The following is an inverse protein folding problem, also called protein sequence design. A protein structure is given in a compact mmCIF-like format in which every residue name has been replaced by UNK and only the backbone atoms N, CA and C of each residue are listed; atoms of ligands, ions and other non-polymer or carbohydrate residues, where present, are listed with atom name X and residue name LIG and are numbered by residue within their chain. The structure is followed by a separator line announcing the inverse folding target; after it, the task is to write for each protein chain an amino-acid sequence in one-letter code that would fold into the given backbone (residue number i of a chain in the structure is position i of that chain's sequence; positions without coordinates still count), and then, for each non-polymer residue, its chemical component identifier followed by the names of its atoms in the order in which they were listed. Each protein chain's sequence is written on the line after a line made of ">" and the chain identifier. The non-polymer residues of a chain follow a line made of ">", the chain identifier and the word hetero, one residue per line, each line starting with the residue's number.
data_IF_155812756286
#
_entry.id   IF_155812756286
#
_cell.length_a   1.000
_cell.length_b   1.000
_cell.length_c   1.000
_cell.angle_alpha   90.00
_cell.angle_beta   90.00
_cell.angle_gamma   90.00
#
_symmetry.space_group_name_H-M   'P 1'
#
loop_
_entity.id
_entity.type
_entity.pdbx_description
1 polymer ?
#
# COMPACT_ATOMS: atom_id res chain seq x y z
N UNK A 1 -13.67 34.33 34.15
CA UNK A 1 -14.20 33.66 33.05
C UNK A 1 -13.05 34.00 31.71
N UNK A 2 -12.50 33.16 30.96
CA UNK A 2 -11.93 33.47 29.73
C UNK A 2 -12.41 32.24 28.79
N UNK A 3 -12.50 32.73 27.79
CA UNK A 3 -13.06 32.12 26.42
C UNK A 3 -12.84 30.57 25.86
N UNK A 4 -13.64 29.80 25.68
CA UNK A 4 -13.31 28.47 24.59
C UNK A 4 -13.16 28.72 23.14
N UNK A 5 -11.74 29.48 22.66
CA UNK A 5 -11.74 29.09 21.67
C UNK A 5 -10.03 29.18 21.08
N UNK A 6 -9.49 28.37 21.62
CA UNK A 6 -8.01 27.47 20.61
C UNK A 6 -7.88 26.02 21.25
N UNK A 7 -8.24 24.69 20.70
CA UNK A 7 -8.29 23.86 21.07
C UNK A 7 -8.31 23.00 20.07
N UNK A 8 -8.26 23.19 18.65
CA UNK A 8 -8.31 21.77 17.67
C UNK A 8 -7.25 22.24 16.17
N UNK A 9 -6.44 21.47 17.03
CA UNK A 9 -5.48 21.04 15.72
C UNK A 9 -4.72 19.97 16.27
N UNK A 10 -4.72 18.95 14.78
CA UNK A 10 -3.82 17.61 14.83
C UNK A 10 -4.34 16.74 15.34
N UNK A 11 -5.45 16.42 15.31
CA UNK A 11 -5.92 14.57 14.82
C UNK A 11 -7.11 13.93 13.84
N UNK A 12 -6.94 14.22 12.73
CA UNK A 12 -7.31 13.40 11.40
C UNK A 12 -7.01 12.69 10.96
N UNK A 13 -6.32 11.60 11.65
CA UNK A 13 -5.79 10.35 11.41
C UNK A 13 -7.02 9.40 11.15
N UNK A 14 -7.01 8.59 10.08
CA UNK A 14 -7.62 7.09 9.84
C UNK A 14 -6.42 6.26 10.00
N UNK A 15 -6.16 6.33 11.34
CA UNK A 15 -4.95 5.17 11.31
C UNK A 15 -5.14 4.04 11.99
N UNK A 16 -5.61 3.19 10.80
CA UNK A 16 -6.61 1.73 10.47
C UNK A 16 -5.55 1.29 9.33
N UNK A 17 -4.87 0.97 10.09
CA UNK A 17 -3.25 0.44 9.22
C UNK A 17 -2.41 1.45 9.23
N UNK A 18 -2.54 2.07 10.21
CA UNK A 18 -1.21 2.91 10.19
C UNK A 18 0.37 2.93 10.04
N UNK A 19 0.85 2.78 8.61
CA UNK A 19 1.72 2.89 7.86
C UNK A 19 1.98 3.93 7.00
N UNK A 20 3.01 4.37 6.22
CA UNK A 20 3.23 5.59 5.42
C UNK A 20 1.93 6.20 4.72
N UNK A 21 1.80 7.30 4.99
CA UNK A 21 1.40 8.10 4.01
C UNK A 21 1.46 9.82 4.11
N UNK A 22 2.51 9.84 3.71
CA UNK A 22 3.32 11.28 3.67
C UNK A 22 4.81 11.41 2.69
N UNK A 23 5.09 12.07 2.00
CA UNK A 23 4.44 12.50 0.84
C UNK A 23 5.04 13.41 -0.13
N UNK A 24 4.73 14.09 -1.28
CA UNK A 24 5.30 14.66 -1.92
C UNK A 24 6.96 14.56 -2.75
N UNK A 25 6.63 14.11 -3.98
CA UNK A 25 6.83 14.56 -5.21
C UNK A 25 7.68 15.57 -5.24
N UNK A 26 8.92 15.31 -6.71
CA UNK A 26 9.55 16.28 -7.43
C UNK A 26 10.19 15.89 -8.72
N UNK A 27 9.88 15.86 -9.25
CA UNK A 27 10.60 15.81 -10.91
C UNK A 27 12.35 15.41 -11.40
N UNK A 28 12.25 14.62 -12.04
CA UNK A 28 13.41 14.34 -12.66
C UNK A 28 13.95 13.63 -13.77
N UNK A 29 12.99 13.18 -14.66
CA UNK A 29 12.83 12.05 -15.87
C UNK A 29 14.45 12.63 -17.13
N UNK A 30 15.51 11.03 -17.02
CA UNK A 30 15.70 11.15 -18.52
C UNK A 30 15.56 9.35 -18.89
N UNK A 31 15.43 8.44 -19.53
CA UNK A 31 15.46 8.19 -20.84
C UNK A 31 17.42 8.38 -21.02
N UNK A 32 17.31 7.14 -21.91
CA UNK A 32 16.79 6.11 -22.96
C UNK A 32 17.88 5.02 -23.15
N UNK A 33 17.55 4.23 -24.40
CA UNK A 33 18.12 3.45 -25.35
C UNK A 33 19.07 2.14 -24.99
N UNK A 34 18.54 1.32 -25.58
CA UNK A 34 19.58 -0.58 -25.50
C UNK A 34 20.75 -0.59 -26.37
N UNK A 35 20.59 -1.61 -27.60
CA UNK A 35 19.90 -2.45 -27.77
C UNK A 35 20.16 -4.29 -28.28
N UNK A 36 19.33 -4.92 -28.76
CA UNK A 36 19.70 -5.85 -29.79
C UNK A 36 19.63 -6.93 -29.98
N UNK A 37 19.37 -8.11 -31.02
CA UNK A 37 19.00 -9.45 -31.31
C UNK A 37 18.24 -9.72 -31.15
N UNK A 38 17.36 -10.46 -31.77
CA UNK A 38 17.70 -11.34 -32.94
C UNK A 38 17.50 -12.65 -33.38
N UNK A 39 16.78 -13.30 -34.01
CA UNK A 39 16.98 -14.93 -34.35
C UNK A 39 15.54 -15.46 -34.62
N UNK A 40 14.66 -15.52 -35.36
CA UNK A 40 14.43 -16.69 -36.47
C UNK A 40 14.13 -18.41 -35.70
N UNK A 41 12.85 -18.40 -36.07
CA UNK A 41 12.84 -19.54 -36.35
C UNK A 41 11.29 -20.31 -36.94
N UNK A 42 10.99 -19.64 -38.37
CA UNK A 42 10.20 -20.44 -39.66
C UNK A 42 9.51 -21.91 -38.81
N UNK A 43 8.18 -21.75 -39.68
CA UNK A 43 7.40 -23.41 -39.77
C UNK A 43 7.17 -24.49 -39.69
N UNK A 44 6.10 -25.43 -39.28
CA UNK A 44 4.90 -25.41 -40.15
C UNK A 44 3.79 -26.42 -40.00
N UNK A 45 2.86 -26.57 -39.60
CA UNK A 45 1.89 -27.36 -40.13
C UNK A 45 1.51 -29.03 -40.02
N UNK A 46 0.14 -29.47 -40.48
CA UNK A 46 -0.85 -29.23 -40.68
C UNK A 46 -1.76 -30.20 -39.87
N UNK A 47 -3.08 -30.14 -39.84
CA UNK A 47 -4.71 -31.06 -40.27
C UNK A 47 -4.91 -32.52 -39.45
N UNK A 48 -5.96 -31.31 -38.74
CA UNK A 48 -7.36 -31.88 -38.67
C UNK A 48 -7.79 -33.40 -39.68
N UNK A 49 -8.61 -34.18 -38.81
CA UNK A 49 -9.87 -35.41 -39.28
C UNK A 49 -10.59 -35.36 -38.06
N UNK A 50 -12.24 -35.06 -37.99
CA UNK A 50 -13.47 -35.33 -37.76
C UNK A 50 -13.72 -36.74 -38.52
N UNK A 51 -14.49 -37.39 -38.28
CA UNK A 51 -15.83 -38.08 -38.88
C UNK A 51 -16.95 -37.95 -37.89
N UNK A 52 -17.99 -38.39 -38.83
CA UNK A 52 -19.44 -38.07 -38.62
C UNK A 52 -20.37 -39.71 -38.09
N UNK A 53 -21.61 -39.34 -38.26
CA UNK A 53 -22.66 -39.87 -38.73
C UNK A 53 -23.35 -41.80 -37.97
N UNK A 54 -24.38 -42.21 -38.14
CA UNK A 54 -25.85 -41.75 -38.22
C UNK A 54 -26.83 -42.49 -38.07
N UNK A 55 -27.94 -41.96 -37.81
CA UNK A 55 -28.95 -42.39 -37.53
C UNK A 55 -29.95 -42.68 -36.43
N UNK A 56 -31.59 -42.14 -36.41
CA UNK A 56 -32.59 -42.11 -36.82
C UNK A 56 -34.29 -42.96 -36.57
N UNK A 57 -34.66 -42.48 -35.90
CA UNK A 57 -36.62 -42.37 -36.32
C UNK A 57 -37.41 -41.49 -35.92
N UNK A 58 -38.54 -41.40 -35.74
CA UNK A 58 -39.58 -40.62 -35.48
C UNK A 58 -40.65 -41.11 -35.51
N UNK A 59 -41.23 -40.67 -34.11
CA UNK A 59 -42.87 -40.61 -34.72
C UNK A 59 -43.71 -39.61 -34.41
N UNK A 60 -44.85 -39.11 -34.79
CA UNK A 60 -46.07 -38.38 -34.73
C UNK A 60 -46.36 -37.65 -33.32
N UNK A 61 -46.86 -36.58 -33.11
CA UNK A 61 -46.79 -36.07 -31.88
C UNK A 61 -48.73 -36.32 -31.39
N UNK A 62 -47.74 -36.52 -29.56
CA UNK A 62 -49.45 -35.96 -28.78
C UNK A 62 -49.03 -35.42 -27.53
N UNK A 63 -49.42 -34.59 -26.87
CA UNK A 63 -49.27 -34.02 -25.63
C UNK A 63 -48.04 -33.27 -25.07
N UNK A 64 -47.88 -31.99 -24.97
CA UNK A 64 -47.12 -31.00 -24.31
C UNK A 64 -46.99 -31.24 -22.83
N UNK A 65 -46.06 -31.93 -22.72
CA UNK A 65 -45.74 -32.04 -20.81
C UNK A 65 -45.52 -30.01 -20.38
N UNK A 66 -46.27 -30.07 -19.60
CA UNK A 66 -46.47 -28.47 -18.46
C UNK A 66 -44.72 -28.34 -18.23
N UNK A 67 -44.47 -27.15 -18.69
CA UNK A 67 -42.88 -26.54 -18.58
C UNK A 67 -42.71 -27.00 -16.96
N UNK A 68 -41.30 -27.87 -16.62
CA UNK A 68 -40.78 -28.19 -15.86
C UNK A 68 -40.42 -26.50 -15.46
N UNK A 69 -40.51 -26.38 -14.47
CA UNK A 69 -40.20 -24.69 -14.02
C UNK A 69 -38.80 -24.45 -13.77
N UNK A 70 -38.20 -23.74 -14.65
CA UNK A 70 -36.79 -22.89 -15.00
C UNK A 70 -36.40 -23.29 -13.39
N UNK A 71 -35.24 -23.86 -12.90
CA UNK A 71 -34.72 -23.86 -11.68
C UNK A 71 -34.49 -22.44 -11.20
N UNK A 72 -35.30 -22.23 -10.15
CA UNK A 72 -35.13 -21.02 -9.01
C UNK A 72 -33.20 -20.52 -9.27
N UNK A 73 -33.19 -19.75 -9.61
CA UNK A 73 -31.66 -19.57 -9.80
C UNK A 73 -31.28 -19.55 -8.05
N UNK A 74 -30.06 -19.93 -7.69
CA UNK A 74 -29.44 -20.06 -6.24
C UNK A 74 -29.47 -18.74 -6.08
N UNK A 75 -29.96 -18.30 -5.14
CA UNK A 75 -28.91 -16.51 -4.66
C UNK A 75 -27.43 -16.67 -4.77
N UNK A 76 -27.67 -15.85 -5.94
CA UNK A 76 -26.03 -15.46 -6.11
C UNK A 76 -25.55 -15.22 -4.43
N UNK A 77 -24.44 -16.12 -4.11
CA UNK A 77 -24.15 -15.70 -2.44
C UNK A 77 -23.84 -14.15 -2.14
N UNK A 78 -24.69 -13.16 -1.43
CA UNK A 78 -24.65 -11.91 -1.29
C UNK A 78 -23.27 -11.20 -1.28
N UNK A 79 -22.97 -10.64 -2.59
CA UNK A 79 -21.57 -10.46 -3.27
C UNK A 79 -21.29 -9.14 -2.05
N UNK A 80 -19.85 -9.78 -2.02
CA UNK A 80 -19.13 -8.86 -0.38
C UNK A 80 -19.12 -7.22 -0.89
N UNK A 81 -19.79 -6.34 -0.73
CA UNK A 81 -19.94 -5.15 -0.54
C UNK A 81 -18.73 -4.30 -1.24
N UNK A 82 -17.75 -4.43 -1.28
CA UNK A 82 -16.60 -4.01 -1.98
C UNK A 82 -16.55 -4.70 -3.74
N UNK A 83 -17.06 -5.68 -3.86
CA UNK A 83 -17.21 -6.62 -5.21
C UNK A 83 -16.64 -5.91 -6.51
N UNK A 84 -17.59 -4.54 -6.85
CA UNK A 84 -16.97 -3.72 -7.67
C UNK A 84 -16.01 -2.59 -7.26
N UNK A 85 -15.26 -2.90 -6.74
CA UNK A 85 -14.27 -1.89 -6.61
C UNK A 85 -13.48 -1.58 -7.25
N UNK A 86 -13.16 -2.14 -8.52
CA UNK A 86 -12.28 -1.62 -9.97
C UNK A 86 -13.07 -0.77 -11.00
N UNK A 87 -14.93 -0.70 -10.61
CA UNK A 87 -15.00 0.38 -10.85
C UNK A 87 -14.86 1.75 -10.61
N UNK A 88 -14.46 1.75 -9.15
CA UNK A 88 -14.30 3.16 -8.48
C UNK A 88 -12.55 3.86 -8.86
N UNK A 89 -11.51 2.92 -10.07
CA UNK A 89 -9.84 3.60 -9.90
C UNK A 89 -10.45 3.83 -11.81
N UNK A 90 -9.65 5.05 -10.99
CA UNK A 90 -9.57 5.88 -13.09
C UNK A 90 -8.54 5.35 -13.58
N UNK A 91 -8.44 5.57 -14.62
CA UNK A 91 -6.84 5.05 -15.25
C UNK A 91 -5.75 6.08 -14.56
N UNK A 92 -4.52 5.29 -14.48
CA UNK A 92 -3.47 6.29 -14.11
C UNK A 92 -2.96 7.67 -14.24
N UNK A 93 -3.42 8.10 -15.81
CA UNK A 93 -3.14 8.99 -16.19
C UNK A 93 -4.13 10.30 -15.90
N UNK A 94 -5.04 9.60 -14.84
CA UNK A 94 -5.84 10.96 -14.59
C UNK A 94 -5.10 11.49 -13.24
N UNK A 95 -3.87 11.20 -12.58
CA UNK A 95 -3.04 11.30 -11.51
C UNK A 95 -1.74 11.71 -12.31
N UNK A 96 -1.40 11.86 -13.54
CA UNK A 96 0.07 11.91 -13.80
C UNK A 96 0.93 10.48 -13.53
N UNK A 97 0.16 9.49 -13.86
CA UNK A 97 1.23 7.91 -13.23
C UNK A 97 1.15 6.86 -14.00
N UNK A 98 2.51 6.12 -14.45
CA UNK A 98 1.87 5.25 -15.07
C UNK A 98 1.23 3.91 -14.29
N UNK A 99 1.31 3.72 -12.92
CA UNK A 99 0.78 2.71 -12.31
C UNK A 99 0.51 2.74 -10.50
N UNK A 100 -0.79 2.35 -10.06
CA UNK A 100 -0.70 2.81 -8.88
C UNK A 100 -1.35 1.65 -7.69
N UNK A 101 -1.25 2.00 -6.36
CA UNK A 101 -1.48 0.70 -5.68
C UNK A 101 -3.45 0.98 -5.24
N UNK A 102 -3.66 0.16 -5.40
CA UNK A 102 -5.54 0.28 -4.66
C UNK A 102 -5.56 -0.41 -3.31
N UNK A 103 -6.20 -0.33 -2.49
CA UNK A 103 -6.71 -0.77 -1.96
C UNK A 103 -8.41 -1.03 -1.24
N UNK A 104 -8.88 -2.58 -1.16
CA UNK A 104 -10.44 -2.13 -1.31
C UNK A 104 -10.28 -3.26 0.14
N UNK A 105 -11.34 -3.19 0.65
CA UNK A 105 -11.96 -3.92 2.01
C UNK A 105 -13.69 -3.74 2.05
N UNK A 106 -14.38 -4.66 2.67
CA UNK A 106 -15.40 -4.56 3.02
C UNK A 106 -16.09 -4.65 4.59
N UNK A 107 -15.89 -3.70 5.33
CA UNK A 107 -15.51 -3.51 6.94
C UNK A 107 -16.86 -4.31 7.07
N UNK A 108 -18.10 -4.07 6.59
CA UNK A 108 -19.13 -4.80 7.02
C UNK A 108 -18.88 -6.37 7.14
N UNK A 109 -18.89 -6.79 6.01
CA UNK A 109 -18.59 -8.33 6.57
C UNK A 109 -17.92 -9.00 6.68
N UNK A 110 -16.58 -8.19 6.70
CA UNK A 110 -15.66 -8.57 8.10
C UNK A 110 -15.92 -8.34 9.42
N UNK A 111 -16.64 -7.50 9.98
CA UNK A 111 -17.41 -7.54 11.21
C UNK A 111 -18.27 -8.93 11.27
N UNK A 112 -19.35 -8.94 10.26
CA UNK A 112 -20.12 -10.04 10.24
C UNK A 112 -19.48 -11.50 10.69
N UNK A 113 -17.51 -11.82 10.54
CA UNK A 113 -16.87 -12.60 10.46
C UNK A 113 -16.42 -12.58 12.22
N UNK A 114 -16.42 -11.56 12.95
CA UNK A 114 -15.67 -11.14 13.85
C UNK A 114 -15.94 -12.34 14.98
N UNK A 115 -16.51 -13.03 15.37
CA UNK A 115 -16.91 -14.22 16.11
C UNK A 115 -15.57 -15.36 15.20
N UNK A 116 -15.62 -15.73 13.85
CA UNK A 116 -14.97 -16.54 13.29
C UNK A 116 -13.02 -16.13 13.37
N UNK A 117 -12.67 -14.98 13.65
CA UNK A 117 -11.90 -14.16 13.80
C UNK A 117 -10.67 -14.73 15.07
N UNK A 118 -9.42 -14.79 15.19
CA UNK A 118 -8.69 -14.34 16.19
C UNK A 118 -8.65 -13.30 16.97
N UNK A 119 -8.35 -13.07 18.63
CA UNK A 119 -8.61 -11.99 19.21
C UNK A 119 -7.68 -10.78 18.57
N UNK A 120 -8.42 -9.47 18.48
CA UNK A 120 -7.48 -8.12 18.16
C UNK A 120 -8.02 -8.13 16.11
N UNK A 121 -8.48 -9.34 15.90
CA UNK A 121 -8.35 -8.99 14.00
C UNK A 121 -9.23 -7.81 13.75
N UNK A 122 -10.72 -7.34 14.45
CA UNK A 122 -11.59 -6.87 14.37
C UNK A 122 -11.16 -5.38 14.79
N UNK A 123 -10.12 -5.15 16.08
CA UNK A 123 -9.89 -4.09 16.71
C UNK A 123 -9.79 -2.49 15.57
N UNK A 124 -9.22 -2.56 15.21
CA UNK A 124 -9.24 -1.46 14.08
C UNK A 124 -10.78 -0.70 13.75
N UNK A 125 -11.53 -1.87 13.18
CA UNK A 125 -12.31 -1.53 12.67
C UNK A 125 -13.58 -0.90 13.99
N UNK A 126 -13.58 -1.59 15.08
CA UNK A 126 -14.17 -1.08 16.14
C UNK A 126 -14.47 0.69 16.39
N UNK A 127 -13.63 1.05 16.19
CA UNK A 127 -13.01 2.44 15.75
C UNK A 127 -14.37 3.78 15.39
N UNK A 128 -14.72 4.61 15.97
CA UNK A 128 -15.67 5.69 14.88
C UNK A 128 -14.69 6.45 13.83
N UNK A 129 -14.59 5.99 12.46
CA UNK A 129 -13.89 6.73 11.78
C UNK A 129 -14.44 8.34 12.15
N UNK A 130 -13.50 8.88 11.89
CA UNK A 130 -13.64 10.75 11.80
C UNK A 130 -14.20 11.44 10.18
N UNK A 131 -14.67 10.45 9.53
CA UNK A 131 -15.62 10.49 8.23
C UNK A 131 -16.97 10.72 8.32
N UNK A 132 -17.72 12.27 7.73
CA UNK A 132 -18.92 12.63 7.38
C UNK A 132 -20.09 11.32 6.96
N UNK A 133 -21.21 11.81 7.72
CA UNK A 133 -21.55 10.55 7.69
C UNK A 133 -21.69 9.02 7.89
N UNK A 134 -20.64 8.93 8.74
CA UNK A 134 -20.24 6.96 9.14
C UNK A 134 -20.12 7.25 10.52
N UNK A 135 -20.85 6.65 11.30
CA UNK A 135 -20.80 6.78 12.82
C UNK A 135 -19.87 5.55 13.10
N UNK A 136 -19.80 4.47 12.13
CA UNK A 136 -18.79 3.02 12.80
C UNK A 136 -18.90 2.58 11.18
N UNK A 137 -17.63 1.88 11.24
CA UNK A 137 -17.24 1.04 9.93
C UNK A 137 -17.74 -0.30 10.07
N UNK A 138 -19.13 -0.64 10.10
CA UNK A 138 -19.70 -1.38 10.04
C UNK A 138 -20.94 -0.92 9.34
N UNK A 139 -21.45 0.32 9.11
CA UNK A 139 -22.56 1.11 8.71
C UNK A 139 -22.05 0.87 7.14
N UNK A 140 -20.62 0.96 6.50
CA UNK A 140 -20.05 0.66 5.31
C UNK A 140 -20.23 -0.34 4.81
N UNK A 141 -20.43 -0.84 3.84
CA UNK A 141 -20.83 -1.87 2.69
C UNK A 141 -19.12 -1.88 2.46
N UNK A 142 -18.53 -0.84 1.65
CA UNK A 142 -17.56 -0.97 1.32
C UNK A 142 -16.38 0.46 1.61
N UNK A 143 -15.33 0.15 1.78
CA UNK A 143 -13.87 1.56 1.28
C UNK A 143 -13.05 1.25 0.77
N UNK A 144 -12.18 2.03 0.05
CA UNK A 144 -11.31 2.19 -1.39
C UNK A 144 -10.30 3.28 -0.72
N UNK A 145 -9.10 2.38 -0.74
CA UNK A 145 -8.51 3.56 -0.87
C UNK A 145 -7.57 3.92 -2.37
N UNK A 146 -7.31 4.73 -2.67
CA UNK A 146 -6.95 5.22 -4.16
C UNK A 146 -5.98 6.61 -4.00
N UNK A 147 -4.78 6.38 -3.98
CA UNK A 147 -3.64 7.31 -4.63
C UNK A 147 -4.31 8.20 -5.41
N UNK A 148 -3.87 9.63 -5.62
CA UNK A 148 -2.97 10.17 -4.45
C UNK A 148 -3.10 10.63 -2.81
N UNK A 149 -4.85 10.07 -2.40
CA UNK A 149 -4.83 9.91 -0.71
C UNK A 149 -6.54 10.41 -1.28
N UNK A 150 -7.28 9.75 -1.94
CA UNK A 150 -9.13 10.16 -2.24
C UNK A 150 -9.37 8.30 -1.16
N UNK A 151 -10.47 8.47 -0.53
CA UNK A 151 -10.91 7.57 0.17
C UNK A 151 -12.42 7.79 -0.45
N UNK A 152 -13.25 6.14 -0.56
CA UNK A 152 -14.08 6.19 -1.17
C UNK A 152 -14.77 5.20 -0.39
N UNK A 153 -16.33 5.76 0.43
CA UNK A 153 -16.83 4.83 1.12
C UNK A 153 -18.16 4.67 0.80
N UNK A 154 -18.68 3.47 0.77
CA UNK A 154 -20.07 2.91 0.01
C UNK A 154 -20.83 2.69 1.39
N UNK A 155 -22.20 3.34 1.72
CA UNK A 155 -23.04 3.14 3.05
C UNK A 155 -24.08 3.76 3.23
N UNK A 156 -25.02 3.76 3.13
CA UNK A 156 -26.88 4.57 3.49
C UNK A 156 -26.43 5.76 3.91
N UNK A 157 -25.87 6.82 2.94
CA UNK A 157 -25.82 7.99 3.86
C UNK A 157 -27.35 8.97 4.51
N UNK A 158 -27.60 9.84 5.24
CA UNK A 158 -28.03 10.48 5.34
C UNK A 158 -27.42 12.22 4.66
N UNK A 159 -27.57 12.26 3.64
CA UNK A 159 -27.48 12.96 2.52
C UNK A 159 -27.43 14.80 3.11
N UNK A 160 -28.15 14.75 3.91
CA UNK A 160 -28.42 16.03 4.67
C UNK A 160 -27.88 16.00 5.74
N UNK A 161 -27.81 15.43 6.44
CA UNK A 161 -26.91 15.64 7.51
C UNK A 161 -25.05 15.82 7.36
N UNK A 162 -24.84 14.58 6.17
CA UNK A 162 -23.41 14.61 5.26
C UNK A 162 -22.83 15.67 5.16
N UNK A 163 -23.77 16.17 4.33
CA UNK A 163 -23.65 17.49 3.41
C UNK A 163 -23.48 18.87 4.49
N UNK A 164 -24.21 18.66 5.84
CA UNK A 164 -24.00 19.44 6.80
C UNK A 164 -22.69 19.27 7.43
N UNK A 165 -22.24 18.57 7.69
CA UNK A 165 -20.80 17.89 8.45
C UNK A 165 -20.30 18.66 7.56
N UNK A 166 -19.77 18.17 5.90
CA UNK A 166 -18.91 18.59 5.15
C UNK A 166 -18.55 20.24 5.06
N UNK A 167 -20.08 20.64 5.15
CA UNK A 167 -20.14 21.93 5.84
C UNK A 167 -19.20 22.55 6.60
N UNK A 168 -19.79 21.62 7.52
CA UNK A 168 -18.57 21.91 9.11
C UNK A 168 -17.29 22.30 9.04
N UNK A 169 -17.05 21.24 8.12
CA UNK A 169 -15.31 21.32 7.67
C UNK A 169 -14.71 22.30 7.18
N UNK A 170 -16.05 23.02 6.74
CA UNK A 170 -15.40 24.12 5.37
C UNK A 170 -15.53 24.30 3.88
N UNK A 171 -16.08 22.63 3.56
CA UNK A 171 -16.23 22.29 1.94
C UNK A 171 -17.59 23.02 2.02
N UNK A 172 -17.57 24.09 1.01
CA UNK A 172 -18.85 24.40 0.00
C UNK A 172 -18.83 23.72 -1.25
N UNK A 173 -20.45 23.18 -1.22
CA UNK A 173 -20.64 22.78 -2.33
C UNK A 173 -20.68 23.39 -3.66
N UNK A 174 -20.21 23.23 -4.73
CA UNK A 174 -19.44 24.06 -5.91
C UNK A 174 -19.96 23.48 -7.18
N UNK A 175 -20.39 22.10 -7.76
CA UNK A 175 -21.04 21.36 -8.35
C UNK A 175 -21.84 20.61 -8.39
N UNK A 176 -22.35 19.74 -9.63
CA UNK A 176 -23.28 18.66 -9.26
C UNK A 176 -22.21 18.02 -10.48
N UNK A 177 -21.87 16.57 -10.26
CA UNK A 177 -21.19 15.64 -11.17
C UNK A 177 -21.85 14.24 -11.19
N UNK A 178 -22.15 13.52 -12.31
CA UNK A 178 -22.33 12.16 -12.43
C UNK A 178 -23.37 11.88 -11.35
N UNK A 179 -24.36 12.26 -10.78
CA UNK A 179 -25.49 12.66 -9.68
C UNK A 179 -24.54 12.92 -8.32
N UNK A 180 -23.48 13.45 -8.22
CA UNK A 180 -22.82 13.73 -6.68
C UNK A 180 -22.66 14.85 -6.57
N UNK A 181 -23.48 15.36 -4.83
CA UNK A 181 -22.89 16.78 -4.90
C UNK A 181 -22.08 17.10 -5.26
N UNK A 182 -20.79 17.70 -5.50
CA UNK A 182 -19.58 18.02 -5.40
C UNK A 182 -18.91 19.34 -4.26
N UNK A 183 -18.20 19.06 -3.33
CA UNK A 183 -17.64 20.11 -2.55
C UNK A 183 -16.77 20.22 -2.45
N UNK A 184 -15.82 21.46 -2.38
CA UNK A 184 -14.17 22.29 -2.19
C UNK A 184 -13.93 23.22 -1.07
N UNK A 185 -13.04 23.44 -1.05
CA UNK A 185 -12.81 24.29 -0.10
C UNK A 185 -11.13 24.31 0.31
N UNK A 186 -10.22 24.72 0.98
CA UNK A 186 -8.93 24.54 1.53
C UNK A 186 -8.71 23.36 1.32
N UNK A 187 -8.70 22.64 2.12
CA UNK A 187 -8.56 21.47 2.45
C UNK A 187 -8.52 20.28 1.76
N UNK A 188 -8.78 20.49 -0.10
CA UNK A 188 -9.34 19.56 -0.75
C UNK A 188 -11.21 19.57 -1.19
N UNK A 189 -11.50 18.56 -1.58
CA UNK A 189 -12.44 18.17 -1.87
C UNK A 189 -13.18 16.96 -1.38
N UNK A 190 -14.57 16.64 -1.95
CA UNK A 190 -15.57 15.73 -1.35
C UNK A 190 -16.63 15.40 -2.65
N UNK A 191 -16.93 14.47 -2.59
CA UNK A 191 -18.28 13.91 -3.75
C UNK A 191 -19.56 12.99 -3.14
N UNK A 192 -20.62 13.43 -2.61
CA UNK A 192 -21.19 12.93 -1.62
C UNK A 192 -22.49 12.12 -2.98
N UNK A 193 -22.94 11.28 -3.23
CA UNK A 193 -24.31 10.59 -3.85
C UNK A 193 -25.17 10.06 -3.13
N UNK A 194 -25.73 9.00 -3.47
CA UNK A 194 -27.28 8.19 -2.55
C UNK A 194 -26.62 7.31 -1.98
N UNK A 195 -25.28 6.36 -2.44
CA UNK A 195 -25.05 4.94 -1.69
C UNK A 195 -23.76 5.52 -1.58
N UNK A 196 -22.45 6.68 -1.46
CA UNK A 196 -21.20 6.94 -1.59
C UNK A 196 -20.67 7.82 -1.43
N UNK A 197 -19.42 8.17 -0.62
CA UNK A 197 -18.88 9.72 -0.14
C UNK A 197 -17.59 9.41 -0.66
N UNK A 198 -16.98 10.14 -2.03
CA UNK A 198 -15.59 10.54 -2.46
C UNK A 198 -15.04 11.72 -1.52
N UNK A 199 -13.62 10.91 -0.58
CA UNK A 199 -12.98 12.18 0.01
C UNK A 199 -11.77 12.69 -0.81
N UNK A 200 -11.03 13.65 -0.85
CA UNK A 200 -9.46 14.09 -1.04
C UNK A 200 -9.40 14.93 -0.61
N UNK A 201 -9.46 14.69 0.82
CA UNK A 201 -8.65 15.82 1.83
C UNK A 201 -7.58 15.68 2.44
N UNK A 202 -6.74 16.82 1.47
CA UNK A 202 -4.95 16.42 1.65
C UNK A 202 -4.24 16.16 0.53
N UNK A 203 -4.94 15.87 -0.33
CA UNK A 203 -4.52 15.70 -2.43
C UNK A 203 -4.24 16.90 -2.36
N UNK A 204 -3.63 17.68 -1.91
CA UNK A 204 -2.55 19.47 -2.91
C UNK A 204 -3.67 20.24 -2.69
N UNK A 205 -4.79 20.67 -2.15
CA UNK A 205 -5.31 21.38 -1.80
C UNK A 205 -6.37 21.61 -2.58
N UNK A 206 -7.07 22.89 -3.01
CA UNK A 206 -8.74 22.69 -3.39
C UNK A 206 -8.57 21.95 -5.22
N UNK A 207 -7.84 22.48 -5.53
CA UNK A 207 -8.09 22.14 -7.00
C UNK A 207 -7.60 20.56 -7.22
N UNK A 208 -6.22 20.58 -7.07
CA UNK A 208 -5.90 18.93 -6.83
C UNK A 208 -6.73 18.07 -6.35
N UNK A 209 -7.34 18.45 -5.19
CA UNK A 209 -8.88 17.75 -4.33
C UNK A 209 -9.76 17.52 -4.95
N UNK A 210 -10.00 18.26 -6.04
CA UNK A 210 -11.39 18.49 -7.03
C UNK A 210 -11.10 17.46 -8.32
N UNK A 211 -10.05 17.54 -8.96
CA UNK A 211 -9.67 16.65 -9.72
C UNK A 211 -9.63 15.08 -9.65
N UNK A 212 -8.94 14.83 -8.61
CA UNK A 212 -8.81 13.38 -7.85
C UNK A 212 -10.42 13.26 -7.42
N UNK A 213 -11.26 13.55 -6.99
CA UNK A 213 -12.88 12.95 -6.60
C UNK A 213 -13.41 13.00 -7.93
N UNK A 214 -13.00 14.03 -9.27
CA UNK A 214 -13.58 14.43 -10.31
C UNK A 214 -13.24 12.79 -10.75
N UNK A 215 -12.06 12.51 -10.92
CA UNK A 215 -11.60 11.37 -11.44
C UNK A 215 -12.41 10.27 -10.89
N UNK A 216 -12.36 9.76 -9.60
CA UNK A 216 -12.92 8.54 -9.36
C UNK A 216 -14.47 8.52 -9.47
N UNK A 217 -15.05 9.74 -10.04
CA UNK A 217 -16.54 9.98 -9.56
C UNK A 217 -17.02 9.88 -10.90
N UNK A 218 -15.92 9.60 -11.96
CA UNK A 218 -16.17 9.70 -13.90
C UNK A 218 -15.64 8.02 -14.05
N UNK A 219 -14.58 7.64 -13.38
CA UNK A 219 -14.45 6.19 -13.27
C UNK A 219 -15.92 5.34 -12.68
N UNK A 220 -16.63 5.30 -12.10
CA UNK A 220 -17.68 4.91 -11.04
C UNK A 220 -18.57 5.18 -12.01
N UNK A 221 -18.87 6.33 -12.71
CA UNK A 221 -20.11 6.11 -13.30
C UNK A 221 -19.85 5.87 -15.39
N UNK A 222 -18.67 5.47 -15.81
CA UNK A 222 -18.36 5.30 -16.80
C UNK A 222 -17.94 6.37 -17.71
N UNK A 223 -17.97 7.68 -17.15
CA UNK A 223 -17.59 8.86 -17.97
C UNK A 223 -16.61 9.06 -17.85
N UNK A 224 -15.42 8.92 -17.09
CA UNK A 224 -14.02 8.39 -17.73
C UNK A 224 -13.16 6.77 -17.69
N UNK A 225 -12.04 6.82 -18.29
CA UNK A 225 -11.58 5.47 -18.38
C UNK A 225 -11.00 4.72 -16.90
N UNK A 226 -11.34 3.62 -16.71
CA UNK A 226 -11.26 2.95 -15.80
C UNK A 226 -9.57 2.61 -15.92
N UNK A 227 -8.93 1.95 -14.79
CA UNK A 227 -7.73 1.29 -14.53
C UNK A 227 -7.58 0.05 -15.59
N UNK A 228 -8.50 -0.89 -14.86
CA UNK A 228 -8.73 -1.81 -16.04
C UNK A 228 -9.04 -2.01 -17.49
N UNK A 229 -9.83 -1.16 -17.76
CA UNK A 229 -9.79 -0.75 -19.45
C UNK A 229 -8.48 0.23 -20.20
N UNK A 230 -7.42 0.63 -19.22
CA UNK A 230 -6.47 1.21 -19.31
C UNK A 230 -5.17 0.70 -19.73
N UNK A 231 -5.45 -0.78 -18.47
CA UNK A 231 -3.97 -1.44 -18.57
C UNK A 231 -4.47 -2.74 -18.07
N UNK A 232 -4.04 -3.48 -18.87
CA UNK A 232 -4.49 -4.93 -19.21
C UNK A 232 -3.68 -5.54 -18.23
N UNK A 233 -2.61 -5.58 -17.44
CA UNK A 233 -2.33 -5.93 -16.66
C UNK A 233 -2.84 -5.85 -15.31
N UNK A 234 -3.55 -4.68 -14.75
CA UNK A 234 -4.69 -4.36 -14.08
C UNK A 234 -5.60 -5.25 -14.07
N UNK A 235 -5.75 -5.20 -15.17
CA UNK A 235 -7.40 -5.96 -15.56
C UNK A 235 -7.26 -7.55 -15.23
N UNK A 236 -5.75 -8.31 -16.24
CA UNK A 236 -5.46 -9.43 -14.89
C UNK A 236 -5.46 -9.68 -14.00
N UNK A 237 -4.90 -8.23 -13.27
CA UNK A 237 -4.36 -8.56 -12.07
C UNK A 237 -5.83 -8.78 -10.41
N UNK A 238 -7.11 -7.59 -11.05
CA UNK A 238 -7.72 -7.79 -10.76
C UNK A 238 -8.82 -8.51 -10.86
N UNK A 239 -8.64 -9.13 -11.96
CA UNK A 239 -9.18 -11.11 -11.98
C UNK A 239 -9.13 -11.96 -11.68
N UNK A 240 -7.65 -12.23 -11.31
CA UNK A 240 -7.10 -12.98 -10.76
C UNK A 240 -6.78 -12.44 -8.78
N UNK A 241 -7.37 -11.61 -8.53
CA UNK A 241 -7.62 -10.89 -7.37
C UNK A 241 -9.28 -11.07 -6.68
N UNK A 242 -10.24 -11.84 -7.71
CA UNK A 242 -11.17 -11.78 -7.70
C UNK A 242 -11.96 -10.67 -6.45
N UNK A 243 -13.47 -11.94 -5.84
CA UNK A 243 -14.18 -10.85 -5.00
C UNK A 243 -13.17 -11.57 -3.65
N UNK A 244 -12.88 -10.48 -2.81
CA UNK A 244 -12.38 -11.00 -1.41
C UNK A 244 -12.22 -9.54 -0.14
N UNK A 245 -12.89 -10.13 0.95
CA UNK A 245 -13.16 -9.24 2.19
C UNK A 245 -11.83 -8.45 2.16
N UNK A 246 -11.05 -8.64 1.92
CA UNK A 246 -9.76 -7.61 1.90
C UNK A 246 -9.57 -7.88 0.73
N UNK A 247 -8.35 -6.56 -0.27
CA UNK A 247 -7.67 -6.82 -1.46
C UNK A 247 -7.14 -5.92 -1.61
N UNK A 248 -5.97 -5.59 -1.78
CA UNK A 248 -4.62 -4.53 -2.30
C UNK A 248 -4.03 -5.18 -3.85
N UNK A 249 -4.13 -4.52 -5.02
CA UNK A 249 -3.12 -4.64 -6.13
C UNK A 249 -2.11 -3.37 -6.18
N UNK A 250 -1.18 -3.88 -7.41
CA UNK A 250 -0.80 -2.69 -8.12
C UNK A 250 -0.02 -2.91 -9.40
N UNK A 251 0.09 -2.66 -10.33
CA UNK A 251 1.22 -2.27 -11.50
C UNK A 251 2.39 -1.67 -11.08
N UNK A 252 3.33 -1.79 -11.55
CA UNK A 252 4.56 -1.35 -11.67
C UNK A 252 5.48 -1.84 -12.68
N UNK A 253 6.61 -1.27 -12.49
CA UNK A 253 7.54 -1.58 -13.65
C UNK A 253 8.37 -3.13 -12.74
N UNK A 254 9.09 -3.68 -14.30
CA UNK A 254 9.70 -4.88 -13.65
C UNK A 254 11.00 -4.19 -12.30
N UNK A 255 11.46 -5.23 -11.93
CA UNK A 255 11.82 -4.91 -10.34
C UNK A 255 11.49 -4.30 -9.62
N UNK A 256 10.06 -3.52 -9.73
CA UNK A 256 9.67 -2.81 -8.60
C UNK A 256 8.66 -4.15 -7.76
N UNK A 257 9.65 -5.11 -7.44
CA UNK A 257 8.77 -6.45 -6.25
C UNK A 257 9.17 -7.86 -6.81
N UNK A 258 8.11 -8.57 -6.86
CA UNK A 258 8.91 -9.93 -7.56
C UNK A 258 9.72 -9.75 -8.42
N UNK A 259 11.03 -10.45 -8.70
CA UNK A 259 11.30 -10.24 -9.87
C UNK A 259 10.63 -10.84 -11.60
N UNK A 260 10.84 -9.56 -12.74
CA UNK A 260 10.27 -9.69 -13.31
C UNK A 260 8.63 -9.65 -13.66
N UNK A 261 7.54 -8.98 -12.41
CA UNK A 261 6.70 -8.99 -12.08
C UNK A 261 6.42 -7.75 -12.41
N UNK A 262 5.37 -7.70 -13.07
CA UNK A 262 4.87 -6.10 -13.72
C UNK A 262 3.20 -5.93 -13.07
N UNK A 263 2.65 -6.66 -12.08
CA UNK A 263 1.47 -6.32 -11.60
C UNK A 263 1.78 -7.64 -10.14
N UNK A 264 1.22 -6.75 -9.06
CA UNK A 264 1.09 -7.82 -8.29
C UNK A 264 -0.29 -7.60 -6.91
N UNK A 265 -0.63 -8.55 -5.88
CA UNK A 265 -1.48 -8.04 -5.21
C UNK A 265 -1.88 -9.14 -4.33
N UNK A 266 -2.76 -9.21 -3.22
CA UNK A 266 -3.18 -10.04 -2.27
C UNK A 266 -5.10 -9.65 -1.86
N UNK A 267 -5.12 -11.16 -1.77
CA UNK A 267 -6.94 -10.87 -1.48
C UNK A 267 -7.01 -12.02 -0.54
N UNK A 268 -8.25 -11.56 0.49
CA UNK A 268 -8.00 -12.35 1.65
C UNK A 268 -9.68 -12.58 2.06
N UNK A 269 -10.08 -13.82 1.84
CA UNK A 269 -11.51 -13.92 1.62
C UNK A 269 -11.95 -15.12 2.66
N UNK A 270 -12.33 -14.24 3.55
CA UNK A 270 -13.00 -14.80 5.25
C UNK A 270 -13.97 -15.64 5.19
N UNK A 271 -13.96 -17.44 5.65
CA UNK A 271 -14.40 -18.23 5.89
C UNK A 271 -14.80 -18.30 7.06
N UNK A 272 -15.60 -19.11 7.80
CA UNK A 272 -16.59 -19.63 9.31
C UNK A 272 -15.43 -20.22 10.20
N UNK A 273 -14.73 -21.19 9.16
CA UNK A 273 -13.90 -21.64 10.14
C UNK A 273 -11.98 -21.71 8.71
N UNK A 274 -12.30 -21.37 7.69
CA UNK A 274 -11.00 -21.72 6.72
C UNK A 274 -11.21 -20.29 5.67
N UNK A 275 -10.48 -19.19 5.97
CA UNK A 275 -9.92 -18.33 5.52
C UNK A 275 -9.16 -18.47 4.19
N UNK A 276 -9.29 -18.31 3.28
CA UNK A 276 -8.42 -18.00 1.84
C UNK A 276 -7.72 -16.84 1.32
N UNK A 277 -6.35 -16.91 1.09
CA UNK A 277 -5.44 -16.24 1.12
C UNK A 277 -4.84 -16.63 -0.18
N UNK A 278 -4.96 -15.24 -1.24
CA UNK A 278 -4.59 -15.41 -2.62
C UNK A 278 -3.37 -14.50 -2.89
N UNK A 279 -2.12 -14.35 -3.64
CA UNK A 279 -1.61 -13.78 -4.36
C UNK A 279 -0.77 -13.32 -5.34
N UNK A 280 -1.74 -13.25 -6.10
CA UNK A 280 -1.28 -13.31 -7.88
C UNK A 280 -0.28 -12.40 -7.98
N UNK A 281 0.52 -12.71 -8.96
CA UNK A 281 1.58 -11.97 -10.14
C UNK A 281 1.54 -11.92 -11.43
N UNK A 282 1.35 -11.03 -11.90
CA UNK A 282 1.21 -10.54 -13.50
C UNK A 282 2.61 -10.64 -14.40
N UNK A 283 2.79 -11.34 -14.71
CA UNK A 283 4.42 -11.47 -15.93
C UNK A 283 4.14 -10.69 -16.89
N UNK A 284 5.32 -10.10 -17.48
CA UNK A 284 4.88 -9.38 -19.23
C UNK A 284 4.83 -10.49 -20.36
N UNK A 285 4.61 -10.39 -21.26
CA UNK A 285 4.50 -11.52 -22.43
C UNK A 285 6.19 -12.24 -22.58
N UNK A 286 5.75 -13.67 -21.90
CA UNK A 286 7.35 -14.33 -21.87
C UNK A 286 6.87 -15.26 -21.45
N UNK A 287 8.14 -15.63 -21.02
CA UNK A 287 7.80 -17.20 -19.85
C UNK A 287 7.57 -16.46 -18.24
N UNK A 288 7.03 -17.49 -17.36
CA UNK A 288 6.28 -17.21 -16.63
C UNK A 288 7.22 -17.51 -15.20
N UNK A 289 7.73 -16.84 -13.95
CA UNK A 289 8.79 -17.23 -13.26
C UNK A 289 7.65 -18.00 -11.72
N UNK A 290 6.82 -18.93 -12.40
CA UNK A 290 6.54 -19.57 -11.28
C UNK A 290 7.45 -19.81 -9.74
N UNK A 291 8.34 -20.60 -10.19
CA UNK A 291 9.73 -20.76 -9.03
C UNK A 291 10.39 -19.60 -8.30
N UNK A 292 10.20 -18.45 -8.75
CA UNK A 292 10.10 -17.21 -7.77
C UNK A 292 9.06 -16.62 -7.18
N UNK A 293 8.06 -16.96 -7.47
CA UNK A 293 6.54 -16.94 -6.92
C UNK A 293 6.87 -17.83 -5.98
N UNK A 294 6.94 -18.92 -6.17
CA UNK A 294 6.79 -19.95 -4.86
C UNK A 294 7.76 -19.63 -3.97
N UNK A 295 9.41 -19.52 -4.49
CA UNK A 295 10.07 -19.35 -3.30
C UNK A 295 9.90 -18.02 -2.39
N UNK A 296 9.43 -16.63 -2.82
CA UNK A 296 8.72 -15.60 -2.42
C UNK A 296 7.58 -16.22 -1.64
N UNK A 297 6.60 -16.94 -1.81
CA UNK A 297 5.87 -17.46 -0.98
C UNK A 297 5.73 -18.44 0.09
N UNK A 298 7.04 -19.01 -0.13
CA UNK A 298 7.67 -20.12 1.25
C UNK A 298 8.21 -18.68 2.15
N UNK A 299 8.35 -17.81 2.62
CA UNK A 299 8.56 -17.04 3.40
C UNK A 299 7.81 -15.85 3.40
N UNK A 300 6.31 -16.08 2.79
CA UNK A 300 5.82 -14.83 2.95
C UNK A 300 5.13 -14.92 4.27
N UNK A 301 4.74 -13.91 4.99
CA UNK A 301 4.08 -13.92 6.39
C UNK A 301 2.87 -14.06 5.96
N UNK A 302 1.80 -13.46 4.83
CA UNK A 302 0.73 -13.65 4.21
C UNK A 302 -0.17 -14.91 4.25
N UNK A 303 0.61 -16.10 4.50
CA UNK A 303 0.02 -17.24 4.77
C UNK A 303 -0.18 -17.81 5.83
N UNK A 304 0.26 -16.85 6.89
CA UNK A 304 0.36 -17.34 8.55
C UNK A 304 0.86 -18.83 8.91
N UNK A 305 2.13 -18.66 8.58
CA UNK A 305 2.93 -20.17 8.24
C UNK A 305 2.35 -21.22 7.57
N UNK A 306 1.51 -21.65 7.08
CA UNK A 306 0.55 -22.30 6.32
C UNK A 306 1.88 -22.15 4.60
N UNK A 307 2.10 -23.77 4.04
CA UNK A 307 3.02 -23.92 2.92
C UNK A 307 1.15 -23.42 1.75
N UNK A 308 2.13 -22.82 1.10
CA UNK A 308 1.26 -21.94 -0.07
C UNK A 308 1.03 -22.90 -1.33
N UNK A 309 0.37 -22.82 -2.15
CA UNK A 309 0.18 -23.86 -3.23
C UNK A 309 0.47 -22.85 -4.60
N UNK A 310 1.04 -23.04 -5.59
CA UNK A 310 1.52 -22.46 -6.83
C UNK A 310 0.21 -22.85 -7.61
N UNK A 311 -0.21 -21.88 -8.74
CA UNK A 311 -0.65 -22.13 -10.24
C UNK A 311 -0.49 -20.93 -11.38
N UNK A 312 -0.19 -21.34 -12.71
CA UNK A 312 0.19 -20.43 -13.87
C UNK A 312 -0.96 -20.60 -14.69
N UNK A 313 -2.13 -19.51 -14.66
CA UNK A 313 -3.08 -18.99 -15.68
C UNK A 313 -2.45 -18.09 -16.79
N UNK A 314 -2.11 -18.19 -17.72
CA UNK A 314 -1.20 -17.87 -19.26
C UNK A 314 -0.49 -16.37 -18.43
N UNK A 315 -0.40 -15.39 -18.26
CA UNK A 315 0.97 -14.53 -17.92
C UNK A 315 0.55 -14.25 -16.19
N UNK A 316 -0.36 -14.78 -15.38
CA UNK A 316 -0.71 -14.85 -13.93
C UNK A 316 0.16 -15.62 -13.57
N UNK A 317 0.70 -15.93 -12.23
CA UNK A 317 1.21 -17.27 -11.62
C UNK A 317 -0.08 -16.52 -10.24
N UNK A 318 -0.20 -17.54 -9.80
CA UNK A 318 -0.71 -17.51 -7.83
C UNK A 318 -0.20 -18.12 -7.08
N UNK A 319 0.17 -17.40 -5.55
CA UNK A 319 0.37 -18.31 -4.23
C UNK A 319 -0.74 -18.18 -3.81
N UNK A 320 -1.53 -19.44 -3.36
CA UNK A 320 -2.85 -19.59 -2.23
C UNK A 320 -2.41 -20.52 -1.28
N UNK A 321 -2.94 -20.48 -0.30
CA UNK A 321 -3.13 -20.97 1.30
C UNK A 321 -4.74 -20.99 1.71
N UNK A 322 -4.71 -22.00 2.85
CA UNK A 322 -6.34 -22.23 3.29
C UNK A 322 -5.59 -21.96 4.89
N UNK A 323 -6.18 -20.86 5.40
CA UNK A 323 -5.71 -20.88 7.03
C UNK A 323 -6.86 -20.79 7.93
N UNK A 324 -6.87 -21.46 9.20
CA UNK A 324 -7.91 -21.62 10.28
C UNK A 324 -8.32 -20.36 10.22
N UNK A 325 -9.43 -19.69 10.24
CA UNK A 325 -9.81 -18.41 10.58
C UNK A 325 -9.65 -17.68 11.88
N UNK A 326 -9.39 -18.46 13.15
CA UNK A 326 -9.76 -18.35 14.04
C UNK A 326 -8.39 -18.00 14.37
N UNK A 327 -7.12 -18.05 13.56
CA UNK A 327 -5.65 -17.70 13.65
C UNK A 327 -5.45 -16.81 13.43
N UNK A 328 -6.49 -15.77 12.83
CA UNK A 328 -6.04 -14.64 11.72
C UNK A 328 -6.36 -13.38 12.91
N UNK A 329 -5.36 -13.51 14.26
CA UNK A 329 -5.34 -12.09 14.86
C UNK A 329 -4.90 -10.73 14.69
N UNK A 330 -4.39 -10.77 13.24
CA UNK A 330 -4.03 -9.37 12.30
C UNK A 330 -4.25 -9.79 10.82
N UNK A 331 -4.71 -8.53 10.00
CA UNK A 331 -4.55 -8.99 8.87
C UNK A 331 -3.26 -8.82 8.42
N UNK A 332 -2.21 -9.91 7.89
CA UNK A 332 -0.99 -9.61 6.82
C UNK A 332 -1.30 -9.46 5.40
N UNK A 333 -0.82 -8.56 4.47
CA UNK A 333 -0.61 -7.97 3.77
C UNK A 333 0.35 -8.13 2.85
N UNK A 334 1.57 -8.93 2.83
CA UNK A 334 2.55 -9.64 1.92
C UNK A 334 2.08 -9.35 0.58
N UNK A 335 3.04 -9.08 -0.42
CA UNK A 335 2.27 -9.54 -1.90
C UNK A 335 3.48 -9.21 -2.73
N UNK A 336 3.17 -10.12 -3.94
CA UNK A 336 4.26 -10.06 -4.76
C UNK A 336 4.54 -8.87 -5.63
N UNK A 337 3.64 -7.98 -5.60
CA UNK A 337 3.91 -6.48 -5.68
C UNK A 337 4.97 -5.79 -4.91
N UNK A 338 4.96 -6.34 -3.63
CA UNK A 338 6.19 -5.92 -2.76
C UNK A 338 5.55 -4.17 -2.21
N UNK A 339 6.18 -4.01 -0.90
CA UNK A 339 5.95 -2.97 -0.78
C UNK A 339 6.49 -1.68 -1.24
N UNK A 340 5.73 -0.82 -1.62
CA UNK A 340 6.23 0.22 -1.52
C UNK A 340 6.27 1.48 -0.46
N UNK A 341 7.41 0.47 0.14
CA UNK A 341 7.20 1.05 2.03
C UNK A 341 8.22 0.55 2.41
N UNK A 342 9.50 0.59 1.61
CA UNK A 342 10.74 0.63 2.09
C UNK A 342 11.62 1.92 1.44
N UNK A 343 10.78 3.28 1.62
CA UNK A 343 11.27 4.08 2.24
C UNK A 343 11.48 3.37 3.68
N UNK A 344 12.87 3.13 4.23
CA UNK A 344 13.62 2.79 5.03
C UNK A 344 13.18 4.12 6.11
N UNK A 345 12.23 4.18 7.24
CA UNK A 345 11.91 5.32 7.85
C UNK A 345 13.15 5.42 8.82
N UNK A 346 13.45 6.95 8.47
CA UNK A 346 14.45 7.98 9.27
C UNK A 346 14.22 7.20 10.57
N UNK A 347 15.25 6.69 11.55
CA UNK A 347 15.06 6.00 12.79
C UNK A 347 14.97 7.13 13.17
N UNK A 348 14.02 7.36 14.64
CA UNK A 348 14.21 8.12 15.71
C UNK A 348 14.57 7.58 16.52
N UNK A 349 15.79 7.83 16.75
CA UNK A 349 17.07 7.76 17.45
C UNK A 349 17.58 9.24 18.50
N UNK A 350 17.87 9.16 19.47
CA UNK A 350 18.18 10.66 20.26
C UNK A 350 20.36 10.16 21.05
N UNK A 351 21.30 11.32 20.10
CA UNK A 351 22.33 11.28 20.58
C UNK A 351 22.53 11.99 21.18
N UNK A 352 23.42 12.09 22.18
CA UNK A 352 24.10 12.50 23.40
C UNK A 352 25.98 12.57 22.93
N UNK A 353 26.54 14.00 22.81
CA UNK A 353 27.46 14.61 21.94
C UNK A 353 29.12 15.25 23.62
N UNK A 354 29.32 14.43 23.90
CA UNK A 354 30.60 14.69 25.02
C UNK A 354 32.20 14.83 24.23
N UNK A 355 32.23 16.36 24.70
CA UNK A 355 33.92 16.65 23.58
C UNK A 355 34.40 16.96 25.14
N UNK A 356 35.87 16.13 25.33
CA UNK A 356 36.90 16.14 26.12
C UNK A 356 38.43 16.56 25.26
N UNK A 357 39.04 17.71 25.75
CA UNK A 357 40.24 18.58 25.44
C UNK A 357 41.20 17.65 25.59
N UNK A 358 41.86 17.38 24.46
CA UNK A 358 43.52 16.35 24.97
C UNK A 358 44.76 17.34 24.64
N UNK A 359 44.69 18.58 24.10
CA UNK A 359 45.91 19.43 23.94
C UNK A 359 45.73 20.26 22.63
N UNK A 360 46.19 21.52 22.58
CA UNK A 360 46.99 22.08 21.18
C UNK A 360 45.42 22.25 20.20
N UNK A 361 44.45 22.27 20.78
CA UNK A 361 42.96 22.81 20.13
C UNK A 361 42.27 21.83 19.60
N UNK A 362 42.74 20.41 19.67
CA UNK A 362 42.36 19.23 19.74
C UNK A 362 41.57 18.11 20.90
N UNK A 363 40.96 17.35 20.71
CA UNK A 363 40.39 16.91 21.26
C UNK A 363 39.19 15.30 21.06
N UNK A 364 39.09 15.01 22.21
CA UNK A 364 37.97 13.23 21.85
C UNK A 364 36.14 13.87 21.93
N UNK A 365 35.46 13.61 20.99
CA UNK A 365 34.30 13.42 21.24
C UNK A 365 33.64 11.69 21.05
N UNK A 366 32.79 11.99 22.27
CA UNK A 366 32.09 10.80 22.44
C UNK A 366 31.05 10.94 22.00
N UNK A 367 30.30 10.23 20.99
CA UNK A 367 29.42 10.50 20.08
C UNK A 367 28.15 8.88 20.96
N UNK A 368 27.34 8.90 21.59
CA UNK A 368 26.33 7.76 22.54
C UNK A 368 25.07 8.01 21.79
N UNK A 369 24.10 7.03 21.93
CA UNK A 369 23.03 6.61 21.34
C UNK A 369 22.32 6.66 23.15
N UNK A 370 21.73 7.63 23.29
CA UNK A 370 20.51 7.77 24.46
C UNK A 370 19.28 7.03 24.47
N UNK A 371 18.91 6.88 23.51
CA UNK A 371 17.41 6.10 23.37
C UNK A 371 17.03 6.08 22.36
N UNK A 372 15.73 5.49 21.81
CA UNK A 372 14.91 5.36 20.65
C UNK A 372 14.98 3.98 19.29
N UNK A 373 15.08 4.28 18.48
CA UNK A 373 15.09 2.78 17.26
C UNK A 373 16.17 2.52 17.43
N UNK A 374 16.67 1.27 17.30
CA UNK A 374 17.79 0.86 17.13
C UNK A 374 18.44 0.64 15.70
N UNK A 375 19.24 0.71 14.67
CA UNK A 375 19.75 1.29 13.79
C UNK A 375 21.10 0.21 13.42
N UNK A 376 20.49 -0.62 12.20
CA UNK A 376 21.99 -1.51 11.77
C UNK A 376 23.33 -0.43 11.64
N UNK A 377 24.17 -0.64 12.10
CA UNK A 377 25.68 -0.28 11.99
C UNK A 377 26.03 0.06 10.34
N UNK A 378 25.18 -0.77 9.85
CA UNK A 378 25.82 -0.63 8.15
C UNK A 378 25.14 0.55 7.78
N UNK A 379 24.29 0.96 8.23
CA UNK A 379 23.25 2.25 7.98
C UNK A 379 23.78 3.85 8.48
N UNK A 380 24.76 3.16 9.66
CA UNK A 380 24.86 5.02 10.72
C UNK A 380 26.44 5.21 10.05
N UNK A 381 26.29 6.48 10.14
CA UNK A 381 27.92 7.15 10.05
C UNK A 381 28.19 8.78 10.75
N UNK A 382 29.07 8.57 10.69
CA UNK A 382 29.22 10.17 11.37
C UNK A 382 30.12 11.05 9.77
N UNK A 383 29.39 11.96 9.75
CA UNK A 383 30.37 13.69 8.90
C UNK A 383 29.94 14.51 9.59
N UNK A 384 30.54 15.65 8.27
CA UNK A 384 31.07 16.98 8.91
C UNK A 384 32.26 17.46 8.51
N UNK A 385 32.87 18.29 9.70
CA UNK A 385 33.94 19.13 9.68
C UNK A 385 34.86 19.14 10.94
N UNK A 386 36.05 19.42 10.81
CA UNK A 386 36.95 19.54 11.79
C UNK A 386 37.72 18.13 12.57
N UNK A 387 37.37 17.16 11.73
CA UNK A 387 38.04 15.57 12.52
C UNK A 387 39.59 15.80 12.11
N UNK A 388 40.34 15.55 13.57
CA UNK A 388 41.52 15.14 13.42
C UNK A 388 41.98 13.86 13.92
N UNK A 389 43.06 13.84 14.20
CA UNK A 389 44.41 12.53 14.36
C UNK A 389 44.87 12.83 15.58
N UNK A 390 43.65 11.88 16.68
CA UNK A 390 44.10 11.41 17.58
C UNK A 390 43.91 10.38 18.41
N UNK A 391 45.25 9.75 19.00
CA UNK A 391 45.45 8.03 19.33
C UNK A 391 45.09 8.03 19.96
N UNK A 392 43.89 6.43 19.70
CA UNK A 392 43.07 5.66 21.01
C UNK A 392 41.72 5.87 21.15
N UNK A 393 41.22 6.96 19.92
CA UNK A 393 40.06 6.71 19.11
C UNK A 393 39.28 5.69 18.32
N UNK A 394 38.15 5.84 17.98
CA UNK A 394 37.64 4.62 17.18
C UNK A 394 37.74 5.26 15.64
N UNK A 395 37.48 6.91 15.57
CA UNK A 395 37.73 6.79 13.76
C UNK A 395 38.34 8.57 14.31
N UNK A 396 39.15 8.89 12.79
CA UNK A 396 39.51 10.23 13.30
C UNK A 396 39.25 10.67 11.57
N UNK A 397 38.30 10.93 11.05
CA UNK A 397 37.61 10.80 9.96
C UNK A 397 36.51 11.07 9.77
N UNK A 398 35.21 11.46 8.72
CA UNK A 398 34.04 10.75 8.21
C UNK A 398 34.09 9.51 7.77
N UNK A 399 33.23 8.90 8.12
CA UNK A 399 32.40 7.52 7.21
C UNK A 399 31.53 6.86 8.51
N UNK A 400 31.50 5.83 7.71
CA UNK A 400 30.40 4.51 8.48
C UNK A 400 30.65 4.42 10.23
N UNK A 401 30.24 4.08 11.45
CA UNK A 401 30.13 4.07 12.37
C UNK A 401 31.29 3.01 12.73
N UNK A 402 32.09 3.55 13.64
CA UNK A 402 33.04 2.71 13.35
C UNK A 402 33.26 2.08 15.23
N UNK A 403 32.13 2.60 16.09
CA UNK A 403 31.90 2.56 17.61
C UNK A 403 31.19 0.98 18.29
N UNK A 404 30.58 0.95 18.69
CA UNK A 404 30.40 -0.08 19.45
C UNK A 404 28.66 -0.30 18.91
N UNK A 405 27.97 -1.60 18.19
CA UNK A 405 27.04 -2.07 18.02
C UNK A 405 26.25 -2.69 19.11
N UNK A 406 25.68 -3.21 19.43
CA UNK A 406 25.28 -4.55 20.84
C UNK A 406 23.90 -4.98 21.01
N UNK A 407 23.39 -4.44 19.99
CA UNK A 407 21.97 -4.72 19.57
C UNK A 407 22.26 -6.16 18.52
N UNK A 408 20.99 -6.24 18.35
CA UNK A 408 20.60 -7.71 17.72
C UNK A 408 21.37 -7.50 15.61
N UNK A 409 22.16 -8.21 15.51
CA UNK A 409 22.60 -8.12 13.72
C UNK A 409 23.41 -6.96 13.82
N UNK A 410 24.31 -6.63 14.49
CA UNK A 410 25.22 -5.58 14.62
C UNK A 410 24.60 -4.26 14.45
N UNK A 411 23.20 -3.79 15.00
CA UNK A 411 22.40 -2.61 15.50
C UNK A 411 23.19 -1.86 16.87
N UNK A 412 23.25 -0.46 16.24
CA UNK A 412 23.72 0.71 17.27
C UNK A 412 22.44 0.48 18.03
N UNK A 413 22.07 0.16 19.22
CA UNK A 413 21.15 0.79 20.74
C UNK A 413 21.86 1.40 21.35
N UNK A 414 20.70 1.99 22.31
CA UNK A 414 20.84 2.97 23.53
C UNK A 414 21.75 1.89 24.69
N UNK A 415 22.62 3.31 24.77
CA UNK A 415 24.26 2.53 25.43
C UNK A 415 25.46 2.53 24.44
N UNK A 416 25.45 2.29 23.08
CA UNK A 416 26.37 1.76 22.49
C UNK A 416 27.28 3.81 22.50
N UNK A 417 28.01 3.47 21.76
CA UNK A 417 29.03 5.00 21.84
C UNK A 417 29.96 4.50 20.65
N UNK A 418 30.45 5.51 20.10
CA UNK A 418 31.63 5.89 19.36
C UNK A 418 32.16 6.96 20.01
N UNK A 419 33.87 6.81 19.96
CA UNK A 419 34.97 8.13 19.85
C UNK A 419 35.59 8.62 18.58
N UNK A 420 35.12 9.60 18.59
CA UNK A 420 36.42 10.27 17.01
C UNK A 420 36.95 11.72 17.48
N UNK A 421 38.30 11.81 16.87
CA UNK A 421 39.03 12.77 17.17
C UNK A 421 38.45 14.03 16.10
N UNK A 422 38.59 14.90 16.89
CA UNK A 422 38.40 16.46 16.79
C UNK A 422 38.76 17.56 16.86
N UNK A 423 38.91 18.46 16.01
CA UNK A 423 39.26 20.06 16.92
C UNK A 423 38.40 20.56 17.51
N UNK A 424 38.33 21.86 18.52
CA UNK A 424 37.74 22.17 19.21
C UNK A 424 36.42 23.34 18.47
N UNK A 425 36.21 23.18 17.47
CA UNK A 425 35.82 24.16 16.42
C UNK A 425 35.19 23.33 14.92
N UNK A 426 34.78 22.08 15.98
CA UNK A 426 33.85 21.06 15.35
C UNK A 426 32.36 20.84 14.72
N UNK A 427 32.30 20.87 13.34
CA UNK A 427 30.44 20.55 13.19
C UNK A 427 30.44 19.18 12.57
N UNK A 428 29.69 18.18 13.71
CA UNK A 428 29.67 17.33 13.27
C UNK A 428 28.28 16.50 13.61
N UNK A 429 28.07 15.77 12.63
CA UNK A 429 26.64 15.31 11.99
C UNK A 429 26.39 13.52 12.51
N UNK A 430 25.48 13.08 13.31
CA UNK A 430 25.20 11.45 13.23
C UNK A 430 24.01 11.34 11.85
N UNK A 431 24.75 10.64 10.89
CA UNK A 431 23.83 10.74 9.62
C UNK A 431 23.30 9.55 8.95
N UNK A 432 22.38 8.69 9.41
CA UNK A 432 21.55 7.54 8.66
C UNK A 432 20.97 7.54 6.77
N UNK A 433 21.50 6.77 6.61
CA UNK A 433 21.45 6.52 5.02
C UNK A 433 21.30 5.33 5.31
N UNK A 434 19.83 5.16 4.36
CA UNK A 434 19.48 3.52 4.08
C UNK A 434 20.05 2.52 3.16
N UNK A 435 19.98 0.90 3.23
CA UNK A 435 21.10 0.50 2.43
C UNK A 435 20.93 0.37 1.28
N UNK A 436 19.51 0.56 0.68
CA UNK A 436 19.48 1.04 -0.72
C UNK A 436 20.65 1.73 -1.39
N UNK A 437 20.38 3.69 -0.54
CA UNK A 437 21.64 4.57 -0.48
C UNK A 437 20.10 5.52 -1.38
N UNK A 438 18.88 5.21 -1.28
CA UNK A 438 18.12 5.97 -1.88
C UNK A 438 17.50 7.47 -0.66
N UNK A 439 17.80 7.17 0.71
CA UNK A 439 17.23 7.70 1.53
C UNK A 439 18.25 7.70 2.59
N UNK A 440 19.04 9.35 2.99
CA UNK A 440 19.02 9.83 4.29
C UNK A 440 19.05 11.03 5.21
N UNK A 441 18.96 11.03 5.95
CA UNK A 441 18.91 11.87 7.59
C UNK A 441 19.57 12.27 8.20
N UNK A 442 19.96 13.25 8.60
CA UNK A 442 21.16 14.00 9.99
C UNK A 442 19.65 13.27 11.19
N UNK A 443 20.23 12.85 12.34
CA UNK A 443 19.71 12.50 13.03
C UNK A 443 19.75 13.13 14.40
N UNK A 444 21.07 13.42 14.38
CA UNK A 444 21.41 14.64 15.25
C UNK A 444 22.92 15.48 14.72
N UNK A 445 22.93 16.72 15.81
CA UNK A 445 24.24 17.45 15.90
C UNK A 445 24.98 18.31 16.36
N UNK A 446 25.95 17.97 16.49
CA UNK A 446 27.03 18.24 17.55
C UNK A 446 28.17 19.74 17.49
N UNK A 447 27.88 20.72 17.50
CA UNK A 447 29.43 21.48 17.49
C UNK A 447 30.15 21.76 18.54
N UNK A 448 31.39 22.66 18.52
CA UNK A 448 32.76 21.82 19.25
C UNK A 448 32.60 23.28 20.03
N UNK A 449 33.41 23.40 21.21
CA UNK A 449 33.04 24.42 22.13
C UNK A 449 34.09 25.81 21.99
N UNK A 450 34.64 25.79 20.49
CA UNK A 450 34.87 26.91 19.88
C UNK A 450 34.66 27.53 18.10
N UNK A 451 33.53 26.36 17.53
CA UNK A 451 32.44 26.68 16.34
C UNK A 451 31.69 28.14 16.91
#
# INVERSE_FOLDING_TARGET
>A
MPSPRRSFLRRSAVALLAGATAGCLSDGSTATDGPGAAGTDTDAATDAATPTATGTASPTPTDAPTATETATATPVPDALGNADFAEWLPAPAAFDREGYRFTSFAPRDILDRESDLGDGATEGLRGDPAVPGIDSYADAAAFHQIPPGVLVFEADFDREATAGDLRGRGLTEAATRERFAVFTGDRGAAALGESALVLALGAGGTEAGRSAVQAVVDAKAGAGPRYVDAVADCERLTAALGSAHLLRGRTHSAGDGLADAVAGGVGIEIGERETRVRTPAVFPEGEVDEGALADWAADADVFYGQSAETAVDGRVATAAATVRTAEIETFRTGSPAGSRRTEARTPEAIFGFEYEATGDGVGTLEITHEGGDSIPRAELSVRGTGFADVEGVDQTAAGQWQGTASGDDEAVVAGDYVTVGVASDYEVAVVWEANDGDTSATLNQGSGPDA
#
